data_IF_739940994971
#
_entry.id   IF_739940994971
#
_cell.length_a   1.000
_cell.length_b   1.000
_cell.length_c   1.000
_cell.angle_alpha   90.00
_cell.angle_beta   90.00
_cell.angle_gamma   90.00
#
_symmetry.space_group_name_H-M   'P 1'
#
loop_
_entity.id
_entity.type
_entity.pdbx_description
1 polymer ?
#
# COMPACT_ATOMS: atom_id res chain seq x y z
N UNK A 1 1.34 -52.85 60.02
CA UNK A 1 2.94 -51.56 60.49
C UNK A 1 3.01 -51.47 58.53
N UNK A 2 3.07 -50.39 58.29
CA UNK A 2 3.27 -49.93 56.95
C UNK A 2 4.96 -49.67 56.77
N UNK A 3 5.75 -50.72 55.89
CA UNK A 3 7.20 -50.67 55.52
C UNK A 3 7.88 -49.30 54.99
N UNK A 4 7.45 -48.07 56.49
CA UNK A 4 8.27 -47.02 56.14
C UNK A 4 9.58 -46.84 56.25
N UNK A 5 10.40 -47.96 57.28
CA UNK A 5 11.45 -47.58 57.35
C UNK A 5 12.65 -48.30 56.42
N UNK A 6 12.35 -48.88 55.37
CA UNK A 6 12.70 -49.83 54.68
C UNK A 6 13.46 -48.82 53.37
N UNK A 7 12.62 -47.94 53.37
CA UNK A 7 13.22 -46.51 52.30
C UNK A 7 14.49 -45.73 52.83
N UNK A 8 15.57 -45.68 52.03
CA UNK A 8 16.78 -44.92 52.14
C UNK A 8 16.41 -43.84 51.81
N UNK A 9 15.62 -42.73 52.41
CA UNK A 9 15.09 -41.51 52.46
C UNK A 9 16.23 -40.60 51.45
N UNK A 10 17.42 -40.70 52.36
CA UNK A 10 18.70 -40.15 51.45
C UNK A 10 19.13 -40.45 50.26
N UNK A 11 19.29 -41.93 49.63
CA UNK A 11 19.15 -41.96 48.69
C UNK A 11 17.86 -41.78 47.63
N UNK A 12 17.18 -41.65 47.77
CA UNK A 12 15.43 -41.23 47.64
C UNK A 12 15.35 -39.93 46.94
N UNK A 13 16.32 -39.11 47.87
CA UNK A 13 16.62 -37.50 47.65
C UNK A 13 17.15 -36.66 47.03
N UNK A 14 18.42 -37.66 46.95
CA UNK A 14 19.63 -37.04 45.84
C UNK A 14 19.11 -37.10 44.95
N UNK A 15 18.60 -37.86 43.52
CA UNK A 15 18.08 -38.19 42.38
C UNK A 15 16.81 -36.74 42.46
N UNK A 16 15.99 -36.98 43.30
CA UNK A 16 15.47 -36.02 42.87
C UNK A 16 15.45 -34.34 43.63
N UNK A 17 16.51 -33.87 44.61
CA UNK A 17 17.04 -32.79 44.28
C UNK A 17 17.85 -32.73 43.33
N UNK A 18 18.63 -33.18 42.30
CA UNK A 18 19.32 -33.31 41.23
C UNK A 18 18.29 -32.79 39.89
N UNK A 19 17.14 -33.56 39.94
CA UNK A 19 16.12 -33.12 39.07
C UNK A 19 15.13 -31.68 39.13
N UNK A 20 15.02 -31.43 41.03
CA UNK A 20 14.31 -29.82 40.74
C UNK A 20 15.56 -29.04 40.40
N UNK A 21 17.22 -29.07 40.61
CA UNK A 21 17.65 -28.17 40.35
C UNK A 21 17.66 -28.71 38.83
N UNK A 22 17.73 -28.97 38.57
CA UNK A 22 18.02 -29.33 36.57
C UNK A 22 16.81 -28.54 36.28
N UNK A 23 15.17 -28.94 36.86
CA UNK A 23 14.32 -28.34 36.64
C UNK A 23 14.24 -26.66 36.52
N UNK A 24 14.80 -26.44 37.57
CA UNK A 24 14.71 -25.28 38.29
C UNK A 24 16.05 -23.79 37.48
N UNK A 25 17.16 -24.66 37.18
CA UNK A 25 18.20 -24.23 36.48
C UNK A 25 17.10 -24.19 34.64
N UNK A 26 16.28 -24.72 34.18
CA UNK A 26 16.22 -24.54 32.77
C UNK A 26 15.10 -23.45 33.06
N UNK A 27 14.07 -24.08 33.94
CA UNK A 27 12.75 -22.73 33.82
C UNK A 27 13.33 -21.23 34.36
N UNK A 28 14.10 -21.16 34.81
CA UNK A 28 15.07 -19.84 35.00
C UNK A 28 15.45 -19.67 33.87
N UNK A 29 16.19 -20.18 33.05
CA UNK A 29 17.04 -19.94 32.14
C UNK A 29 15.73 -19.45 31.03
N UNK A 30 14.90 -20.44 30.58
CA UNK A 30 14.08 -20.82 29.98
C UNK A 30 13.20 -19.06 29.85
N UNK A 31 13.16 -18.54 31.39
CA UNK A 31 11.80 -17.43 31.24
C UNK A 31 12.90 -16.31 31.19
N UNK A 32 14.03 -16.23 31.21
CA UNK A 32 15.04 -15.58 31.70
C UNK A 32 15.20 -14.80 30.27
N UNK A 33 15.73 -15.91 29.05
CA UNK A 33 15.82 -16.31 27.74
C UNK A 33 14.96 -15.58 27.09
N UNK A 34 13.58 -15.81 27.06
CA UNK A 34 12.33 -15.58 26.49
C UNK A 34 11.89 -14.16 27.27
N UNK A 35 12.02 -13.51 28.16
CA UNK A 35 12.32 -11.92 28.98
C UNK A 35 12.78 -11.10 28.07
N UNK A 36 13.81 -11.83 27.46
CA UNK A 36 15.10 -10.76 26.99
C UNK A 36 14.66 -11.23 25.71
N UNK A 37 14.56 -11.47 24.83
CA UNK A 37 13.77 -11.91 23.44
C UNK A 37 12.86 -11.17 23.53
N UNK A 38 11.52 -11.27 24.25
CA UNK A 38 10.89 -10.23 24.20
C UNK A 38 11.41 -8.54 24.54
N UNK A 39 12.01 -8.49 25.06
CA UNK A 39 12.42 -6.79 25.44
C UNK A 39 13.51 -6.81 24.12
N UNK A 40 14.19 -7.60 23.53
CA UNK A 40 15.16 -6.61 22.02
C UNK A 40 13.73 -7.13 21.32
N UNK A 41 12.79 -7.84 20.95
CA UNK A 41 11.90 -7.26 20.04
C UNK A 41 11.04 -6.01 20.63
N UNK A 42 10.38 -6.09 21.84
CA UNK A 42 9.99 -4.89 21.66
C UNK A 42 10.43 -3.34 21.69
N UNK A 43 11.67 -3.54 22.24
CA UNK A 43 12.98 -2.20 21.40
C UNK A 43 12.53 -1.85 20.35
N UNK A 44 12.18 -2.75 19.52
CA UNK A 44 12.25 -2.23 17.60
C UNK A 44 11.51 -1.29 17.87
N UNK A 45 11.44 0.16 16.49
CA UNK A 45 11.01 1.25 16.28
C UNK A 45 9.66 0.38 15.85
N UNK A 46 8.97 1.30 16.00
CA UNK A 46 7.28 0.88 15.22
C UNK A 46 7.26 1.04 13.53
N UNK A 47 6.66 0.23 13.21
CA UNK A 47 6.77 0.38 11.49
C UNK A 47 5.78 1.20 11.02
N UNK A 48 4.53 1.54 11.70
CA UNK A 48 3.85 2.89 11.23
C UNK A 48 4.05 4.20 12.45
N UNK A 49 4.21 5.37 12.12
CA UNK A 49 3.90 6.32 12.11
C UNK A 49 2.95 6.46 13.41
N UNK A 50 3.37 7.42 14.64
CA UNK A 50 1.95 7.38 15.58
C UNK A 50 0.46 7.59 14.97
N UNK A 51 -0.41 7.15 15.34
CA UNK A 51 -2.07 7.08 15.24
C UNK A 51 -2.41 8.39 15.28
N UNK A 52 -2.70 9.80 14.26
CA UNK A 52 -2.82 10.84 14.44
C UNK A 52 -4.98 10.63 14.76
N UNK A 53 -4.99 10.18 13.81
CA UNK A 53 -6.85 10.32 13.99
C UNK A 53 -7.18 9.54 15.27
N UNK A 54 -7.14 8.39 15.53
CA UNK A 54 -7.12 7.79 16.96
C UNK A 54 -6.88 8.40 18.05
N UNK A 55 -5.58 9.16 17.99
CA UNK A 55 -5.38 10.61 18.62
C UNK A 55 -6.11 11.36 19.25
N UNK A 56 -6.10 11.87 17.84
CA UNK A 56 -7.57 13.05 18.32
C UNK A 56 -9.10 12.86 18.55
N UNK A 57 -9.35 11.29 18.12
CA UNK A 57 -10.75 10.39 18.59
C UNK A 57 -10.26 10.53 20.38
N UNK A 58 -9.09 10.05 20.56
CA UNK A 58 -9.34 9.61 22.69
C UNK A 58 -9.31 11.04 22.94
N UNK A 59 -8.23 12.10 22.70
CA UNK A 59 -8.49 13.31 22.94
C UNK A 59 -10.05 13.65 23.57
N UNK A 60 -10.89 13.96 22.16
CA UNK A 60 -12.45 14.35 22.21
C UNK A 60 -13.08 13.65 23.04
N UNK A 61 -12.34 12.03 22.94
CA UNK A 61 -13.62 11.28 24.29
C UNK A 61 -12.71 11.80 25.80
N UNK A 62 -11.91 12.38 25.92
CA UNK A 62 -11.60 12.68 27.16
C UNK A 62 -12.05 14.54 27.42
N UNK A 63 -12.11 15.16 26.45
CA UNK A 63 -12.67 16.42 26.51
C UNK A 63 -13.50 16.22 27.54
N UNK A 64 -13.91 16.81 28.61
CA UNK A 64 -15.40 16.74 29.21
C UNK A 64 -16.02 18.17 29.39
N UNK A 65 -15.43 19.49 29.06
CA UNK A 65 -15.32 20.76 28.78
C UNK A 65 -15.23 21.20 27.79
N UNK A 66 -16.07 22.19 26.92
CA UNK A 66 -17.59 21.70 26.55
C UNK A 66 -17.35 20.16 25.95
N UNK A 67 -18.93 20.01 26.45
CA UNK A 67 -18.64 18.20 26.01
C UNK A 67 -18.88 17.90 24.42
N UNK A 68 -18.27 17.23 24.03
CA UNK A 68 -18.21 17.17 22.68
C UNK A 68 -19.42 16.41 22.36
N UNK A 69 -20.27 16.68 21.37
CA UNK A 69 -21.22 16.17 20.58
C UNK A 69 -21.12 14.92 19.81
N UNK A 70 -22.61 13.66 20.34
CA UNK A 70 -22.09 12.49 19.67
C UNK A 70 -21.24 12.30 17.98
N UNK A 71 -21.84 13.14 17.79
CA UNK A 71 -22.02 13.77 15.81
C UNK A 71 -20.81 13.73 15.55
N UNK A 72 -20.08 14.32 16.61
CA UNK A 72 -18.82 14.36 15.84
C UNK A 72 -17.44 13.81 16.36
N UNK A 73 -17.51 12.67 17.52
CA UNK A 73 -17.39 11.41 17.84
C UNK A 73 -17.41 10.38 16.51
N UNK A 74 -18.62 10.43 16.04
CA UNK A 74 -18.76 9.17 15.34
C UNK A 74 -18.38 9.57 13.70
N UNK A 75 -18.22 11.16 13.51
CA UNK A 75 -17.63 11.22 12.44
C UNK A 75 -15.62 10.80 12.85
N UNK A 76 -15.19 11.32 13.94
CA UNK A 76 -13.72 11.00 14.57
C UNK A 76 -13.96 9.39 14.10
N UNK A 77 -14.72 8.84 14.74
CA UNK A 77 -14.27 7.27 14.69
C UNK A 77 -14.42 7.03 12.95
N UNK A 78 -14.83 7.42 12.22
CA UNK A 78 -14.90 7.15 10.96
C UNK A 78 -13.47 7.55 9.72
N UNK A 79 -12.79 8.24 11.02
CA UNK A 79 -11.87 9.17 10.03
C UNK A 79 -10.74 8.40 10.70
N UNK A 80 -10.43 7.77 11.97
CA UNK A 80 -9.94 6.67 12.57
C UNK A 80 -10.01 5.79 11.58
N UNK A 81 -10.98 5.23 11.65
CA UNK A 81 -11.76 3.68 10.52
C UNK A 81 -11.37 3.84 9.02
N UNK A 82 -10.90 4.88 8.43
CA UNK A 82 -10.41 5.60 6.98
C UNK A 82 -9.04 5.14 7.39
N UNK A 83 -8.45 5.52 8.07
CA UNK A 83 -6.89 5.66 8.27
C UNK A 83 -6.62 4.26 8.57
N UNK A 84 -7.02 3.37 9.41
CA UNK A 84 -7.22 2.10 9.45
C UNK A 84 -7.05 1.22 7.94
N UNK A 85 -8.08 1.55 6.99
CA UNK A 85 -8.17 0.81 5.87
C UNK A 85 -6.72 1.19 4.85
N UNK A 86 -6.40 2.53 5.20
CA UNK A 86 -5.43 3.04 4.22
C UNK A 86 -3.85 2.30 5.12
N UNK A 87 -3.68 1.90 6.45
CA UNK A 87 -2.60 1.10 6.89
C UNK A 87 -2.64 -0.22 6.55
N UNK A 88 -4.15 -0.98 6.81
CA UNK A 88 -4.27 -2.40 6.10
C UNK A 88 -4.15 -3.14 4.66
N UNK A 89 -4.56 -1.98 4.27
CA UNK A 89 -4.27 -2.01 2.76
C UNK A 89 -2.54 -1.57 2.47
N UNK A 90 -1.81 -1.10 2.68
CA UNK A 90 -0.50 -0.90 3.21
C UNK A 90 0.14 -2.24 3.12
N UNK A 91 -0.28 -2.62 4.39
CA UNK A 91 0.32 -3.96 4.62
C UNK A 91 0.53 -5.19 4.11
N UNK A 92 -1.09 -4.96 3.60
CA UNK A 92 -1.44 -6.45 2.46
C UNK A 92 -0.51 -6.34 1.36
N UNK A 93 0.02 -4.68 0.70
CA UNK A 93 0.64 -5.27 -0.44
C UNK A 93 2.16 -5.18 -0.28
N UNK A 94 2.12 -4.88 1.28
CA UNK A 94 3.64 -5.38 1.39
C UNK A 94 3.86 -6.57 1.71
N UNK A 95 3.44 -7.29 2.10
CA UNK A 95 3.41 -8.90 3.13
C UNK A 95 3.81 -9.87 1.50
N UNK A 96 3.79 -9.92 0.35
CA UNK A 96 3.51 -10.39 -0.81
C UNK A 96 5.47 -10.60 -1.30
N UNK A 97 5.43 -9.00 -1.30
CA UNK A 97 6.91 -8.49 -1.69
C UNK A 97 8.16 -8.57 -0.51
N UNK A 98 7.54 -8.97 0.84
CA UNK A 98 8.76 -8.84 1.43
C UNK A 98 8.95 -10.24 1.68
N UNK A 99 7.83 -11.49 1.75
CA UNK A 99 8.04 -12.58 1.84
C UNK A 99 8.93 -13.33 0.67
N UNK A 100 9.45 -12.67 -0.43
CA UNK A 100 9.68 -12.90 -1.33
C UNK A 100 10.85 -12.55 -1.29
N UNK A 101 10.99 -11.09 -0.95
CA UNK A 101 13.01 -10.51 -0.39
C UNK A 101 13.18 -11.20 0.75
N UNK A 102 12.28 -11.87 1.65
CA UNK A 102 12.93 -12.68 2.99
C UNK A 102 13.86 -14.16 2.72
N UNK A 103 13.07 -14.94 1.45
CA UNK A 103 13.66 -15.98 1.20
C UNK A 103 14.76 -15.40 0.30
N UNK A 104 14.83 -14.92 -0.30
CA UNK A 104 15.95 -14.15 -0.72
C UNK A 104 17.38 -14.09 -0.15
N UNK A 105 17.06 -13.54 1.13
CA UNK A 105 17.74 -13.46 2.26
C UNK A 105 18.24 -11.94 2.18
N UNK A 106 17.81 -11.02 1.61
CA UNK A 106 17.98 -9.63 1.10
C UNK A 106 17.27 -8.58 2.18
N UNK A 107 16.58 -9.29 2.85
CA UNK A 107 16.30 -8.65 4.19
C UNK A 107 16.41 -9.30 5.57
N UNK A 108 16.38 -8.52 6.49
CA UNK A 108 16.89 -8.86 7.99
C UNK A 108 15.96 -9.70 8.52
N UNK A 109 15.79 -10.72 9.29
CA UNK A 109 14.79 -10.88 9.63
C UNK A 109 14.07 -10.54 10.80
N UNK A 110 14.53 -9.25 11.44
CA UNK A 110 14.27 -8.23 12.40
C UNK A 110 13.09 -7.43 11.85
N UNK A 111 13.60 -6.52 9.96
CA UNK A 111 12.29 -6.24 9.47
C UNK A 111 11.12 -6.82 9.23
N UNK A 112 11.27 -8.43 9.73
CA UNK A 112 10.09 -8.97 9.26
C UNK A 112 9.40 -9.25 10.50
N UNK A 113 9.88 -9.62 11.81
CA UNK A 113 9.52 -9.38 13.13
C UNK A 113 8.24 -8.33 13.43
N UNK A 114 9.19 -6.69 13.22
CA UNK A 114 8.40 -5.80 12.73
C UNK A 114 6.93 -5.37 12.23
N UNK A 115 7.62 -6.26 10.67
CA UNK A 115 6.49 -5.96 10.20
C UNK A 115 5.39 -7.06 10.79
N UNK A 116 5.40 -8.23 11.17
CA UNK A 116 4.60 -9.37 11.71
C UNK A 116 3.81 -8.55 12.95
N UNK A 117 4.43 -7.90 13.83
CA UNK A 117 3.84 -7.10 14.93
C UNK A 117 3.04 -5.72 13.96
N UNK A 118 3.30 -5.39 13.62
CA UNK A 118 2.65 -4.35 12.62
C UNK A 118 1.15 -4.70 12.25
N UNK A 119 1.54 -5.98 11.55
CA UNK A 119 -0.12 -6.87 11.19
C UNK A 119 -0.91 -6.60 12.09
N UNK A 120 -0.17 -7.69 13.67
CA UNK A 120 -0.89 -7.44 14.54
C UNK A 120 -1.74 -6.67 15.10
N UNK A 121 -1.02 -5.46 15.34
CA UNK A 121 -1.28 -4.00 15.96
C UNK A 121 -2.13 -3.61 15.15
N UNK A 122 -2.40 -3.75 14.14
CA UNK A 122 -4.08 -3.18 13.29
C UNK A 122 -4.98 -3.90 13.23
N UNK A 123 -4.72 -5.34 13.15
CA UNK A 123 -5.93 -6.27 13.23
C UNK A 123 -6.58 -5.90 14.97
N UNK A 124 -5.65 -5.94 15.60
CA UNK A 124 -6.17 -5.08 17.15
C UNK A 124 -6.84 -3.87 17.30
N UNK A 125 -6.60 -2.93 16.38
CA UNK A 125 -6.99 -2.07 15.99
C UNK A 125 -8.38 -1.97 15.69
N UNK A 126 -8.31 -2.58 14.46
CA UNK A 126 -9.32 -2.75 13.57
C UNK A 126 -10.81 -3.50 14.36
N UNK A 127 -10.34 -4.39 15.09
CA UNK A 127 -11.32 -5.23 16.35
C UNK A 127 -12.00 -3.91 17.32
N UNK A 128 -10.73 -3.05 18.25
CA UNK A 128 -11.42 -2.35 18.43
C UNK A 128 -12.24 -1.04 18.47
N UNK A 129 -12.01 -0.67 16.68
CA UNK A 129 -12.96 0.01 16.24
C UNK A 129 -14.38 -0.42 15.79
N UNK A 130 -14.55 -1.70 15.56
CA UNK A 130 -15.54 -2.76 15.84
C UNK A 130 -16.47 -2.37 17.25
N UNK A 131 -16.05 -2.68 18.04
CA UNK A 131 -16.65 -2.75 19.51
C UNK A 131 -16.67 -1.56 19.71
N UNK A 132 -15.93 -0.06 19.46
CA UNK A 132 -16.52 0.42 19.49
C UNK A 132 -17.03 1.78 18.52
N UNK A 133 -17.46 0.89 17.50
CA UNK A 133 -18.75 1.57 16.98
C UNK A 133 -19.94 0.53 17.43
N UNK A 134 -20.10 -0.70 17.85
CA UNK A 134 -21.18 -1.42 17.99
C UNK A 134 -21.29 -0.66 19.76
N UNK A 135 -20.45 0.13 20.16
CA UNK A 135 -20.93 0.54 21.25
C UNK A 135 -21.91 2.39 21.13
N UNK A 136 -21.80 2.82 20.22
CA UNK A 136 -22.17 3.93 19.83
C UNK A 136 -23.73 3.27 19.14
N UNK A 137 -23.74 2.66 18.18
CA UNK A 137 -24.68 1.69 17.70
C UNK A 137 -24.77 0.23 17.33
N UNK A 138 -25.86 -0.42 17.56
CA UNK A 138 -25.33 -1.74 17.37
C UNK A 138 -25.30 -1.99 15.62
N UNK A 139 -25.06 -2.72 15.63
CA UNK A 139 -24.61 -3.62 14.19
C UNK A 139 -24.04 -2.54 13.09
N UNK A 140 -23.57 -1.46 13.89
CA UNK A 140 -22.55 -0.78 13.00
C UNK A 140 -21.30 -0.60 12.91
N UNK A 141 -20.59 -1.71 13.43
CA UNK A 141 -19.20 -2.37 13.45
C UNK A 141 -19.02 -3.50 12.52
N UNK A 142 -20.53 -3.94 12.02
CA UNK A 142 -20.07 -4.27 10.70
C UNK A 142 -19.99 -3.67 9.26
N UNK A 143 -20.79 -2.39 9.08
CA UNK A 143 -20.57 -1.21 7.77
C UNK A 143 -19.98 -0.06 7.83
N UNK A 144 -19.22 -0.14 9.16
CA UNK A 144 -18.14 1.40 9.85
C UNK A 144 -17.01 0.90 8.34
N UNK A 145 -16.41 -0.61 8.12
CA UNK A 145 -15.54 -0.36 7.44
C UNK A 145 -15.95 -0.65 5.59
N UNK A 146 -16.91 -0.78 5.34
CA UNK A 146 -17.55 -0.45 4.07
C UNK A 146 -17.36 1.12 3.72
N UNK A 147 -18.05 1.66 4.84
CA UNK A 147 -18.17 2.95 4.29
C UNK A 147 -16.48 4.05 4.49
N UNK A 148 -16.05 3.31 5.41
CA UNK A 148 -14.30 3.76 5.60
C UNK A 148 -13.48 3.49 4.17
N UNK A 149 -13.94 2.15 3.86
CA UNK A 149 -12.67 2.03 2.53
C UNK A 149 -13.45 2.68 1.23
N UNK A 150 -15.07 2.90 1.17
CA UNK A 150 -15.61 4.17 0.44
C UNK A 150 -14.86 5.47 0.10
N UNK A 151 -14.91 5.84 1.66
CA UNK A 151 -14.49 7.15 1.85
C UNK A 151 -12.77 7.20 1.77
N UNK A 152 -12.07 6.45 1.74
CA UNK A 152 -10.37 6.45 0.99
C UNK A 152 -10.59 6.06 -0.17
N UNK A 153 -11.41 5.59 -1.26
CA UNK A 153 -11.08 5.28 -1.97
C UNK A 153 -11.62 6.74 -2.99
N UNK A 154 -12.89 7.19 -2.36
CA UNK A 154 -13.51 8.35 -3.17
C UNK A 154 -12.06 9.74 -2.76
N UNK A 155 -11.89 9.34 -1.68
CA UNK A 155 -10.35 10.47 -1.05
C UNK A 155 -9.14 10.40 -2.54
N UNK A 156 -8.95 9.65 -2.59
CA UNK A 156 -7.72 8.92 -3.61
C UNK A 156 -8.10 9.25 -4.88
N UNK A 157 -9.19 9.01 -5.63
CA UNK A 157 -10.19 9.65 -6.37
C UNK A 157 -9.88 10.85 -7.25
N UNK A 158 -10.35 11.87 -5.70
CA UNK A 158 -10.55 13.15 -5.72
C UNK A 158 -8.88 14.21 -5.84
N UNK A 159 -8.29 13.52 -5.03
CA UNK A 159 -6.33 13.86 -5.30
C UNK A 159 -6.10 13.77 -6.54
N UNK A 160 -6.61 12.35 -6.84
CA UNK A 160 -5.53 12.14 -8.44
C UNK A 160 -6.66 13.42 -9.46
N UNK A 161 -7.86 13.69 -9.24
CA UNK A 161 -8.26 14.38 -10.44
C UNK A 161 -7.92 15.91 -10.22
N UNK A 162 -7.94 16.13 -8.64
CA UNK A 162 -7.44 17.66 -8.52
C UNK A 162 -5.60 17.97 -9.07
N UNK A 163 -5.03 16.67 -8.89
CA UNK A 163 -3.44 17.00 -9.59
C UNK A 163 -3.52 16.98 -11.17
N UNK A 164 -4.58 16.16 -11.67
CA UNK A 164 -4.88 16.05 -13.55
C UNK A 164 -5.19 17.43 -13.82
N UNK A 165 -6.09 18.02 -12.74
CA UNK A 165 -6.81 19.38 -13.18
C UNK A 165 -5.83 20.59 -13.14
N UNK A 166 -4.82 20.12 -11.88
CA UNK A 166 -3.57 21.71 -11.86
C UNK A 166 -2.82 21.27 -13.01
N UNK A 167 -2.47 20.46 -14.03
CA UNK A 167 -1.63 20.37 -14.83
C UNK A 167 -2.42 20.81 -16.43
N UNK A 168 -3.91 20.80 -16.49
CA UNK A 168 -4.44 21.20 -17.58
C UNK A 168 -4.32 22.60 -18.11
N UNK A 169 -3.35 23.35 -17.05
CA UNK A 169 -3.45 25.28 -17.50
C UNK A 169 -2.13 25.11 -18.18
N UNK A 170 -1.16 24.60 -17.28
CA UNK A 170 0.30 24.26 -17.68
C UNK A 170 0.55 23.56 -19.34
N UNK A 171 -0.54 22.71 -19.52
CA UNK A 171 -0.51 21.96 -20.36
C UNK A 171 -1.39 22.60 -21.89
N UNK A 172 -2.58 23.42 -21.47
CA UNK A 172 -2.70 24.32 -22.81
C UNK A 172 -1.71 25.27 -23.10
N UNK A 173 -1.12 25.65 -21.97
CA UNK A 173 -0.02 26.73 -22.20
C UNK A 173 1.34 26.57 -23.26
N UNK A 174 1.37 25.02 -22.47
CA UNK A 174 3.04 24.44 -23.68
C UNK A 174 2.06 24.26 -25.08
N UNK A 175 1.01 23.66 -25.13
CA UNK A 175 0.39 23.55 -26.49
C UNK A 175 -0.07 24.81 -27.41
N UNK A 176 -0.31 25.55 -26.65
CA UNK A 176 -0.36 26.96 -27.43
C UNK A 176 1.04 27.50 -28.23
N UNK A 177 1.94 27.40 -27.69
CA UNK A 177 3.23 27.65 -27.87
C UNK A 177 3.26 26.78 -28.89
N UNK A 178 3.46 25.32 -28.50
CA UNK A 178 3.88 24.48 -29.62
C UNK A 178 2.85 24.44 -31.13
N UNK A 179 1.59 25.26 -31.08
CA UNK A 179 1.17 25.51 -32.43
C UNK A 179 0.91 26.51 -32.82
N UNK A 180 1.90 27.49 -31.92
CA UNK A 180 2.48 28.74 -32.68
C UNK A 180 3.61 28.28 -33.47
N UNK A 181 4.95 27.57 -33.17
CA UNK A 181 5.71 27.03 -33.53
C UNK A 181 5.73 25.98 -34.96
N UNK A 182 4.67 24.96 -34.76
CA UNK A 182 4.32 24.19 -35.90
C UNK A 182 3.64 25.67 -36.83
N UNK A 183 2.80 26.48 -36.61
CA UNK A 183 2.31 27.12 -37.68
C UNK A 183 3.43 28.07 -38.24
N UNK A 184 4.60 28.62 -37.29
CA UNK A 184 5.39 29.27 -38.14
C UNK A 184 6.49 28.52 -38.82
N UNK A 185 6.86 27.48 -38.29
CA UNK A 185 7.36 26.17 -39.54
C UNK A 185 7.33 26.19 -40.79
N UNK A 186 5.57 26.23 -40.67
CA UNK A 186 4.80 25.83 -42.22
C UNK A 186 4.71 26.93 -42.99
N UNK A 187 4.62 28.13 -42.40
CA UNK A 187 5.11 29.03 -43.03
C UNK A 187 5.83 29.19 -44.13
N UNK A 188 7.16 28.94 -42.96
CA UNK A 188 8.21 29.31 -43.60
C UNK A 188 8.48 27.90 -44.53
N UNK A 189 8.02 27.07 -44.39
CA UNK A 189 8.15 25.73 -45.59
C UNK A 189 7.69 26.02 -46.82
N UNK A 190 6.12 26.83 -46.53
CA UNK A 190 5.37 27.47 -47.87
C UNK A 190 5.97 28.60 -48.72
N UNK A 191 6.40 29.16 -47.84
CA UNK A 191 7.72 30.60 -48.50
C UNK A 191 8.65 29.56 -49.40
N UNK A 192 9.93 28.80 -48.33
CA UNK A 192 10.48 28.42 -49.15
C UNK A 192 10.37 27.52 -50.46
N UNK A 193 9.42 26.67 -50.71
CA UNK A 193 8.39 26.04 -51.58
C UNK A 193 8.49 27.02 -52.88
N UNK A 194 7.72 29.18 -52.53
CA UNK A 194 7.67 29.55 -53.76
C UNK A 194 8.77 30.14 -54.03
N UNK A 195 9.44 30.16 -52.93
CA UNK A 195 10.64 30.66 -53.46
C UNK A 195 11.61 29.60 -54.55
N UNK A 196 11.51 28.20 -54.38
CA UNK A 196 11.74 27.01 -55.33
C UNK A 196 11.44 27.35 -56.58
N UNK A 197 10.03 27.83 -56.13
CA UNK A 197 9.01 27.59 -57.79
C UNK A 197 9.01 29.14 -58.21
N UNK A 198 9.73 29.69 -59.15
CA UNK A 198 9.38 30.71 -59.53
C UNK A 198 8.57 31.07 -60.33
N UNK A 199 8.35 32.60 -60.25
CA UNK A 199 6.88 33.39 -61.25
C UNK A 199 6.79 33.17 -62.38
N UNK A 200 6.05 31.64 -63.06
CA UNK A 200 5.63 31.63 -64.14
C UNK A 200 5.48 30.17 -64.71
N UNK A 201 4.18 29.64 -64.27
CA UNK A 201 3.71 28.29 -65.05
C UNK A 201 2.08 28.68 -64.68
N UNK A 202 0.94 29.27 -65.41
CA UNK A 202 -0.15 28.90 -65.70
C UNK A 202 -0.38 28.20 -67.07
N UNK A 203 -1.25 26.84 -67.23
CA UNK A 203 -2.64 26.75 -66.42
C UNK A 203 -3.07 24.70 -66.88
N UNK A 204 -3.77 24.63 -66.46
CA UNK A 204 -4.39 23.11 -66.66
C UNK A 204 -4.51 22.63 -66.23
N UNK A 205 -5.64 21.41 -65.33
CA UNK A 205 -6.77 21.22 -65.87
C UNK A 205 -7.64 20.90 -64.57
N UNK A 206 -8.76 20.93 -64.21
CA UNK A 206 -9.97 20.56 -63.21
C UNK A 206 -10.24 18.75 -63.76
N UNK A 207 -9.58 17.97 -62.60
CA UNK A 207 -10.29 16.65 -62.60
C UNK A 207 -10.96 16.22 -61.21
N UNK A 208 -12.37 16.36 -61.06
CA UNK A 208 -12.57 15.47 -59.88
C UNK A 208 -12.80 14.31 -60.19
N UNK A 209 -12.33 13.36 -58.83
CA UNK A 209 -12.70 11.69 -58.28
C UNK A 209 -12.76 11.95 -57.39
N UNK A 210 -13.14 11.65 -56.71
CA UNK A 210 -13.55 10.84 -55.44
C UNK A 210 -12.77 9.58 -55.18
N UNK A 211 -12.72 9.30 -53.74
CA UNK A 211 -11.44 7.65 -53.52
C UNK A 211 -10.15 8.28 -53.14
N UNK A 212 -10.06 8.39 -51.44
CA UNK A 212 -9.07 7.59 -51.28
C UNK A 212 -8.68 7.92 -49.27
N UNK A 213 -9.87 6.59 -48.90
CA UNK A 213 -10.06 6.62 -47.35
C UNK A 213 -8.66 6.58 -46.68
N UNK A 214 -7.85 7.11 -46.25
CA UNK A 214 -6.87 6.90 -45.33
C UNK A 214 -7.25 6.43 -44.17
N UNK A 215 -6.66 4.95 -43.72
CA UNK A 215 -6.91 3.98 -43.23
C UNK A 215 -5.73 4.72 -42.01
N UNK A 216 -5.93 5.03 -40.72
CA UNK A 216 -5.57 5.41 -39.72
C UNK A 216 -4.88 4.07 -38.69
N UNK A 217 -3.67 3.45 -39.27
CA UNK A 217 -2.52 2.50 -38.68
C UNK A 217 -1.87 3.49 -37.75
N UNK A 218 -2.25 3.32 -36.26
CA UNK A 218 -1.63 3.31 -34.93
C UNK A 218 -0.10 2.59 -35.09
N UNK A 219 0.83 3.56 -35.45
CA UNK A 219 2.61 2.38 -35.25
C UNK A 219 2.90 3.50 -34.03
N UNK A 220 3.13 3.40 -32.76
CA UNK A 220 4.18 3.68 -31.83
C UNK A 220 4.80 2.55 -31.94
N UNK A 221 6.09 2.78 -31.39
CA UNK A 221 7.79 1.97 -31.68
C UNK A 221 7.86 1.58 -30.23
N UNK A 222 8.08 -0.05 -30.68
CA UNK A 222 8.92 -0.94 -29.88
C UNK A 222 9.16 -1.88 -30.74
N UNK A 223 10.12 -2.11 -31.20
CA UNK A 223 11.15 -2.58 -32.07
C UNK A 223 12.04 -3.66 -30.55
N UNK A 224 11.34 -4.86 -30.58
CA UNK A 224 12.39 -6.30 -30.08
C UNK A 224 12.21 -7.30 -30.13
N UNK A 225 12.41 -8.33 -31.41
CA UNK A 225 13.23 -9.23 -31.51
C UNK A 225 12.52 -11.06 -30.12
N UNK A 226 11.88 -11.64 -30.79
CA UNK A 226 12.45 -12.96 -31.03
C UNK A 226 12.12 -14.00 -32.16
N UNK A 227 12.83 -14.63 -33.16
CA UNK A 227 12.02 -15.55 -33.61
C UNK A 227 11.95 -16.79 -33.65
N UNK A 228 11.07 -17.84 -34.01
CA UNK A 228 10.70 -18.75 -33.79
C UNK A 228 10.73 -19.80 -34.97
N UNK A 229 11.32 -20.23 -35.60
CA UNK A 229 11.89 -21.02 -36.99
C UNK A 229 10.77 -22.58 -36.86
N UNK A 230 10.16 -23.28 -37.51
CA UNK A 230 10.58 -24.63 -38.42
C UNK A 230 8.77 -25.24 -38.06
N UNK A 231 8.00 -25.39 -38.81
CA UNK A 231 7.58 -25.99 -40.04
C UNK A 231 7.48 -27.84 -39.15
N UNK A 232 6.31 -28.36 -39.29
CA UNK A 232 5.75 -29.87 -40.06
C UNK A 232 4.15 -29.52 -39.78
N UNK A 233 3.79 -29.91 -41.02
CA UNK A 233 3.83 -30.83 -42.08
C UNK A 233 3.29 -32.11 -41.56
N UNK A 234 1.81 -32.43 -42.29
CA UNK A 234 1.01 -33.58 -42.17
C UNK A 234 0.99 -34.31 -43.35
N UNK A 235 1.38 -35.64 -43.25
CA UNK A 235 1.22 -36.51 -44.16
C UNK A 235 2.69 -36.72 -45.52
#
# INVERSE_FOLDING_TARGET
MWPFDLVDWLALCIPVAYLTILVGSLTVFSTLYRKRQSAKTASLSPWFPPHLQRNIYLTLLHKEDPKVPDSILKAALLRRATEDIHRIVQVRNAKQALQVLLQRGSVGDDLWQRFQRAEKEIEEELRDVVNEANAYAPNWGQSIFQSASEMAQNTQIRTQLTDILSTSQAEKEWWEKRREEIKSDFYKELEDEKASKGPGTETSTVKSSDDDAVLVEGGGPAEKGKGGKKKKGKH
#
